data_IF_251207029796
#
_entry.id   IF_251207029796
#
_cell.length_a   1.000
_cell.length_b   1.000
_cell.length_c   1.000
_cell.angle_alpha   90.00
_cell.angle_beta   90.00
_cell.angle_gamma   90.00
#
_symmetry.space_group_name_H-M   'P 1'
#
loop_
_entity.id
_entity.type
_entity.pdbx_description
1 polymer ?
#
# COMPACT_ATOMS: atom_id res chain seq x y z
N UNK A 1 -25.67 -0.15 20.97
CA UNK A 1 -25.33 -0.73 19.42
C UNK A 1 -23.88 -0.52 19.54
N UNK A 2 -22.92 -2.04 19.18
CA UNK A 2 -21.89 -1.38 18.55
C UNK A 2 -21.16 -1.02 17.50
N UNK A 3 -20.78 0.27 17.30
CA UNK A 3 -20.03 1.22 16.45
C UNK A 3 -19.07 0.23 15.41
N UNK A 4 -19.68 -0.39 14.36
CA UNK A 4 -18.36 -1.26 14.16
C UNK A 4 -17.98 -0.59 12.64
N UNK A 5 -16.82 -0.04 12.40
CA UNK A 5 -15.76 0.29 11.47
C UNK A 5 -15.92 -1.01 10.59
N UNK A 6 -15.60 -0.60 9.36
CA UNK A 6 -15.61 -1.26 7.96
C UNK A 6 -13.96 -1.69 7.86
N UNK A 7 -13.43 -3.15 7.56
CA UNK A 7 -12.22 -2.84 6.99
C UNK A 7 -11.24 -2.32 6.33
N UNK A 8 -11.78 -1.80 5.35
CA UNK A 8 -11.72 -0.58 4.56
C UNK A 8 -11.25 1.08 5.05
N UNK A 9 -12.25 1.40 6.04
CA UNK A 9 -11.91 2.53 6.85
C UNK A 9 -10.46 2.42 8.08
N UNK A 10 -10.54 0.98 8.30
CA UNK A 10 -9.77 0.84 9.41
C UNK A 10 -8.00 0.52 8.75
N UNK A 11 -8.29 0.38 7.25
CA UNK A 11 -7.05 0.09 6.37
C UNK A 11 -6.57 1.25 5.66
N UNK A 12 -7.68 2.26 5.83
CA UNK A 12 -7.60 4.03 5.03
C UNK A 12 -6.90 4.52 6.63
N UNK A 13 -7.47 4.78 7.31
CA UNK A 13 -6.71 5.28 8.81
C UNK A 13 -5.13 4.73 9.14
N UNK A 14 -5.09 3.72 8.95
CA UNK A 14 -3.63 3.08 9.34
C UNK A 14 -2.96 3.32 7.93
N UNK A 15 -3.16 3.53 6.59
CA UNK A 15 -2.55 4.09 5.33
C UNK A 15 -2.19 5.76 6.02
N UNK A 16 -2.66 6.12 6.08
CA UNK A 16 -2.66 7.82 6.51
C UNK A 16 -1.93 7.77 7.76
N UNK A 17 -1.79 7.35 9.21
CA UNK A 17 -1.10 7.32 9.71
C UNK A 17 0.00 6.83 9.94
N UNK A 18 0.87 5.81 8.50
CA UNK A 18 1.92 5.27 8.32
C UNK A 18 2.71 6.29 7.39
N UNK A 19 2.08 6.99 6.84
CA UNK A 19 2.22 8.09 5.93
C UNK A 19 2.66 9.38 6.47
N UNK A 20 1.52 10.03 7.26
CA UNK A 20 2.43 10.78 8.37
C UNK A 20 3.69 10.51 9.13
N UNK A 21 3.44 9.77 9.66
CA UNK A 21 4.80 8.66 10.98
C UNK A 21 6.02 9.10 9.74
N UNK A 22 6.14 8.52 8.44
CA UNK A 22 7.42 8.29 7.68
C UNK A 22 7.22 9.76 7.48
N UNK A 23 6.66 10.80 6.98
CA UNK A 23 6.96 11.97 6.60
C UNK A 23 7.44 12.73 7.82
N UNK A 24 6.98 12.50 8.90
CA UNK A 24 7.83 13.06 10.51
C UNK A 24 9.35 12.29 10.45
N UNK A 25 9.24 11.57 10.19
CA UNK A 25 10.53 10.32 10.38
C UNK A 25 11.79 11.05 9.28
N UNK A 26 11.09 11.34 8.19
CA UNK A 26 12.14 11.01 6.97
C UNK A 26 11.26 12.37 5.97
N UNK A 27 11.65 13.54 6.66
CA UNK A 27 10.83 15.11 5.72
C UNK A 27 11.48 14.78 3.88
N UNK A 28 11.88 14.73 3.17
CA UNK A 28 12.24 14.63 2.29
C UNK A 28 11.00 13.51 1.44
N UNK A 29 10.54 12.78 2.39
CA UNK A 29 9.19 11.90 1.99
C UNK A 29 8.51 13.03 1.56
N UNK A 30 8.15 13.66 2.26
CA UNK A 30 7.36 15.15 1.92
C UNK A 30 7.34 16.16 1.43
N UNK A 31 8.51 16.53 0.85
CA UNK A 31 9.08 17.21 -0.68
C UNK A 31 8.62 16.09 -1.83
N UNK A 32 9.20 14.75 -1.89
CA UNK A 32 8.84 13.94 -2.70
C UNK A 32 7.20 13.98 -2.80
N UNK A 33 5.69 13.79 -2.02
CA UNK A 33 5.42 13.91 -2.22
C UNK A 33 4.06 14.83 -2.90
N UNK A 34 5.26 16.16 -2.31
CA UNK A 34 4.70 17.88 -3.15
C UNK A 34 4.79 17.86 -4.64
N UNK A 35 6.44 17.00 -4.98
CA UNK A 35 6.57 16.94 -6.06
C UNK A 35 5.74 16.32 -7.24
N UNK A 36 5.44 15.11 -6.40
CA UNK A 36 4.07 14.17 -7.17
C UNK A 36 2.96 14.70 -7.63
N UNK A 37 2.77 15.38 -6.41
CA UNK A 37 1.21 16.50 -6.36
C UNK A 37 1.39 17.21 -8.28
N UNK A 38 2.47 18.07 -7.81
CA UNK A 38 2.69 19.18 -8.81
C UNK A 38 3.04 18.32 -10.58
N UNK A 39 3.42 17.47 -10.36
CA UNK A 39 3.60 16.68 -11.49
C UNK A 39 2.02 16.03 -12.49
N UNK A 40 1.62 15.34 -11.56
CA UNK A 40 0.20 14.42 -11.75
C UNK A 40 -0.68 15.81 -12.01
N UNK A 41 -0.35 17.28 -11.60
CA UNK A 41 -1.45 17.94 -12.34
C UNK A 41 -0.95 18.71 -13.42
N UNK A 42 0.21 18.56 -13.20
CA UNK A 42 0.86 19.69 -14.55
C UNK A 42 0.57 18.49 -16.28
N UNK A 43 0.63 17.34 -15.81
CA UNK A 43 0.31 16.38 -16.54
C UNK A 43 -1.08 16.16 -16.80
N UNK A 44 -1.99 16.08 -16.22
CA UNK A 44 -3.46 15.83 -16.34
C UNK A 44 -3.79 17.60 -17.31
N UNK A 45 -3.25 18.64 -16.57
CA UNK A 45 -3.75 19.62 -17.33
C UNK A 45 -3.21 20.03 -18.74
N UNK A 46 -1.93 18.88 -19.30
CA UNK A 46 -1.08 19.23 -20.58
C UNK A 46 -1.77 18.01 -21.18
N UNK A 47 -2.73 16.85 -20.75
CA UNK A 47 -3.28 15.87 -21.70
C UNK A 47 -4.92 15.53 -21.24
N UNK A 48 -5.84 16.20 -21.80
CA UNK A 48 -7.21 16.47 -21.66
C UNK A 48 -7.83 15.11 -21.79
N UNK A 49 -7.32 14.30 -22.80
CA UNK A 49 -7.49 12.63 -22.54
C UNK A 49 -7.37 12.19 -21.82
N UNK A 50 -6.05 11.81 -21.32
CA UNK A 50 -5.87 10.91 -20.52
C UNK A 50 -6.65 11.87 -18.89
N UNK A 51 -6.83 12.80 -19.00
CA UNK A 51 -7.82 13.24 -17.57
C UNK A 51 -9.46 12.93 -17.58
N UNK A 52 -10.05 12.64 -18.77
CA UNK A 52 -11.31 12.15 -19.17
C UNK A 52 -11.11 10.82 -19.09
N UNK A 53 -10.10 10.01 -19.21
CA UNK A 53 -9.55 8.29 -19.20
C UNK A 53 -10.08 8.30 -17.72
N UNK A 54 -9.13 9.05 -16.86
CA UNK A 54 -8.99 8.57 -15.45
C UNK A 54 -10.10 9.25 -14.84
N UNK A 55 -11.02 9.77 -15.26
CA UNK A 55 -12.09 10.56 -14.62
C UNK A 55 -13.42 9.49 -15.10
N UNK A 56 -13.47 8.91 -15.88
CA UNK A 56 -14.22 7.67 -16.36
C UNK A 56 -14.25 6.34 -15.79
N UNK A 57 -12.31 6.00 -15.16
CA UNK A 57 -12.38 4.94 -14.61
C UNK A 57 -12.37 4.87 -13.14
N UNK A 58 -13.10 5.90 -12.37
CA UNK A 58 -12.74 6.67 -11.08
C UNK A 58 -11.54 6.19 -10.33
N UNK A 59 -10.30 6.45 -11.15
CA UNK A 59 -8.82 6.65 -10.71
C UNK A 59 -8.20 7.39 -10.58
N UNK A 60 -9.06 9.29 -10.61
CA UNK A 60 -8.87 10.54 -10.39
C UNK A 60 -8.29 10.50 -8.67
N UNK A 61 -9.35 9.82 -7.85
CA UNK A 61 -9.37 9.90 -6.32
C UNK A 61 -8.31 9.27 -5.41
N UNK A 62 -7.83 8.15 -6.47
CA UNK A 62 -7.04 7.02 -6.29
C UNK A 62 -5.17 7.68 -6.39
N UNK A 63 -5.27 8.20 -7.47
CA UNK A 63 -4.08 8.21 -7.58
C UNK A 63 -2.99 9.46 -6.64
N UNK A 64 -3.42 10.55 -6.25
CA UNK A 64 -3.10 11.17 -4.85
C UNK A 64 -2.78 10.22 -3.72
N UNK A 65 -3.51 9.56 -3.20
CA UNK A 65 -3.59 8.63 -2.15
C UNK A 65 -2.77 7.26 -1.95
N UNK A 66 -2.65 7.22 -3.37
CA UNK A 66 -1.90 5.51 -3.60
C UNK A 66 -0.50 5.64 -3.11
N UNK A 67 0.05 4.33 -2.27
CA UNK A 67 1.21 4.37 -1.85
C UNK A 67 1.17 2.72 -1.36
N UNK A 68 2.42 2.04 -1.57
CA UNK A 68 3.01 0.95 -0.78
C UNK A 68 3.67 1.16 -0.05
N UNK A 69 3.58 -0.02 1.40
CA UNK A 69 4.83 -0.40 2.06
C UNK A 69 5.68 -1.51 1.83
N UNK A 70 6.70 -1.37 2.19
CA UNK A 70 8.05 -2.03 2.51
C UNK A 70 8.37 -2.70 3.69
N UNK A 71 8.46 -3.79 4.47
CA UNK A 71 8.59 -4.23 5.87
C UNK A 71 9.53 -5.49 5.32
N UNK A 72 10.59 -5.72 6.68
CA UNK A 72 11.01 -7.05 6.72
C UNK A 72 10.85 -7.65 8.25
N UNK A 73 11.12 -8.98 8.03
CA UNK A 73 10.86 -9.72 9.53
C UNK A 73 11.99 -11.01 9.75
N UNK A 74 11.63 -11.07 10.80
CA UNK A 74 13.35 -11.83 11.06
C UNK A 74 12.70 -13.54 11.37
N UNK A 75 11.44 -13.56 11.53
CA UNK A 75 11.00 -15.17 11.80
C UNK A 75 9.63 -15.42 11.35
N UNK A 76 9.42 -16.90 11.10
CA UNK A 76 7.97 -17.10 10.72
C UNK A 76 6.83 -16.60 11.95
N UNK A 77 7.07 -16.70 12.94
CA UNK A 77 6.26 -15.91 14.25
C UNK A 77 5.83 -14.50 13.97
N UNK A 78 6.58 -13.92 13.86
CA UNK A 78 6.78 -12.16 13.10
C UNK A 78 5.12 -12.01 12.07
N UNK A 79 6.11 -13.04 10.98
CA UNK A 79 5.00 -12.91 9.84
C UNK A 79 3.58 -13.79 10.00
N UNK A 80 3.52 -14.39 10.69
CA UNK A 80 2.44 -15.03 11.00
C UNK A 80 1.37 -14.00 11.81
N UNK A 81 2.22 -13.33 12.70
CA UNK A 81 0.99 -12.27 13.51
C UNK A 81 1.11 -11.07 12.63
N UNK A 82 2.13 -10.60 11.51
CA UNK A 82 1.86 -9.59 10.71
C UNK A 82 0.69 -9.85 9.86
N UNK A 83 0.43 -11.22 9.54
CA UNK A 83 -1.05 -11.77 8.35
C UNK A 83 -2.01 -11.50 9.53
N UNK A 84 -2.22 -11.78 10.66
CA UNK A 84 -3.28 -11.98 11.33
C UNK A 84 -3.61 -10.44 11.46
N UNK A 85 -2.73 -9.16 11.36
CA UNK A 85 -2.49 -7.90 11.71
C UNK A 85 -3.22 -7.10 10.51
N UNK A 86 -2.54 -7.66 9.59
CA UNK A 86 -2.89 -7.32 7.65
C UNK A 86 -4.61 -7.39 7.78
N UNK A 87 -4.84 -8.77 8.08
CA UNK A 87 -6.33 -9.85 7.89
C UNK A 87 -7.41 -8.72 8.34
N UNK A 88 -6.99 -8.10 9.83
CA UNK A 88 -8.36 -6.85 10.40
C UNK A 88 -8.51 -6.07 9.61
N UNK A 89 -7.33 -5.69 8.35
CA UNK A 89 -7.49 -4.66 7.73
C UNK A 89 -8.17 -5.19 6.11
N UNK A 90 -8.62 -6.38 6.27
CA UNK A 90 -9.46 -7.00 4.97
C UNK A 90 -7.95 -6.77 4.29
N UNK A 91 -6.78 -7.07 4.77
CA UNK A 91 -5.46 -7.32 3.57
C UNK A 91 -5.59 -8.84 3.88
N UNK A 92 -4.58 -9.58 2.34
CA UNK A 92 -4.56 -10.93 2.21
C UNK A 92 -2.57 -11.09 2.06
N UNK A 93 -2.30 -12.46 2.14
CA UNK A 93 -1.05 -12.45 0.86
C UNK A 93 -1.44 -13.00 -0.57
N UNK A 94 -0.57 -11.99 -1.40
CA UNK A 94 -0.96 -12.09 -2.60
C UNK A 94 0.29 -12.74 -3.45
N UNK A 95 0.37 -13.45 -4.06
CA UNK A 95 1.90 -14.26 -4.90
C UNK A 95 3.12 -14.42 -4.11
N UNK A 96 3.56 -14.88 -4.68
CA UNK A 96 4.90 -15.41 -3.89
C UNK A 96 6.62 -14.63 -4.53
N UNK A 97 7.28 -13.97 -4.34
CA UNK A 97 8.02 -13.36 -4.43
C UNK A 97 10.02 -14.05 -3.56
N UNK A 98 10.32 -14.74 -4.50
CA UNK A 98 11.75 -15.11 -4.07
C UNK A 98 13.06 -14.60 -4.35
N UNK A 99 13.30 -13.68 -3.81
CA UNK A 99 14.99 -12.63 -4.29
C UNK A 99 16.04 -12.94 -4.50
N UNK A 100 16.12 -14.48 -3.38
CA UNK A 100 17.25 -14.98 -2.90
C UNK A 100 17.71 -15.55 -4.53
N UNK A 101 16.85 -15.82 -5.79
CA UNK A 101 17.42 -15.53 -7.40
C UNK A 101 18.53 -14.68 -7.50
N UNK A 102 18.09 -13.42 -7.24
CA UNK A 102 18.80 -11.67 -7.61
C UNK A 102 19.83 -11.67 -6.37
N UNK A 103 20.28 -12.98 -5.50
CA UNK A 103 21.26 -12.18 -3.99
C UNK A 103 20.71 -12.00 -2.78
N UNK A 104 19.45 -11.42 -3.16
CA UNK A 104 19.03 -11.08 -1.69
C UNK A 104 18.39 -12.60 -0.96
N UNK A 105 18.64 -12.67 0.25
CA UNK A 105 18.48 -14.02 1.18
C UNK A 105 16.77 -13.52 1.59
N UNK A 106 15.61 -13.45 0.50
CA UNK A 106 14.16 -13.02 1.61
C UNK A 106 13.64 -13.91 0.47
N UNK A 107 12.59 -13.92 1.05
CA UNK A 107 11.32 -14.38 0.25
C UNK A 107 10.19 -13.69 0.78
N UNK A 108 9.04 -13.18 -0.02
CA UNK A 108 8.41 -11.97 0.34
C UNK A 108 6.84 -12.56 -0.17
N UNK A 109 5.98 -11.91 0.35
CA UNK A 109 4.50 -12.07 -0.32
C UNK A 109 4.17 -10.73 -0.04
N UNK A 110 2.82 -10.03 -1.04
CA UNK A 110 1.98 -8.35 -0.81
C UNK A 110 1.22 -8.71 -0.06
N UNK A 111 0.79 -7.62 0.71
CA UNK A 111 -0.30 -8.19 1.83
C UNK A 111 -1.48 -6.71 1.20
N UNK A 112 -2.35 -7.00 0.44
CA UNK A 112 -3.31 -6.51 -0.05
C UNK A 112 -4.75 -6.64 -0.04
N UNK A 113 -5.75 -5.62 -0.55
CA UNK A 113 -7.54 -6.28 -0.40
C UNK A 113 -7.66 -6.91 -1.97
N UNK A 114 -8.29 -8.03 -1.99
CA UNK A 114 -8.34 -8.87 -2.93
C UNK A 114 -9.87 -8.84 -3.74
N UNK A 115 -10.54 -8.05 -2.77
CA UNK A 115 -12.04 -7.43 -3.82
C UNK A 115 -12.00 -6.13 -4.43
N UNK A 116 -12.70 -6.19 -5.52
CA UNK A 116 -12.81 -5.50 -6.38
C UNK A 116 -13.38 -3.92 -5.52
N UNK A 117 -14.19 -4.19 -5.17
CA UNK A 117 -14.71 -2.59 -4.40
C UNK A 117 -13.98 -2.19 -3.81
N UNK A 118 -13.13 -3.15 -2.67
CA UNK A 118 -12.33 -2.76 -1.85
C UNK A 118 -10.41 -2.17 -2.48
N UNK A 119 -10.50 -2.41 -3.78
CA UNK A 119 -9.15 -2.14 -4.88
C UNK A 119 -9.91 -0.95 -4.83
N UNK A 120 -10.87 -0.78 -5.66
CA UNK A 120 -11.53 0.51 -6.44
C UNK A 120 -11.36 1.61 -5.13
N UNK A 121 -11.41 1.40 -4.01
CA UNK A 121 -11.82 2.76 -3.07
C UNK A 121 -10.11 3.07 -2.13
N UNK A 122 -9.58 2.54 -2.53
CA UNK A 122 -7.99 2.40 -1.47
C UNK A 122 -7.04 3.09 -2.21
N UNK A 123 -6.07 3.94 -1.51
CA UNK A 123 -4.84 4.36 -0.85
C UNK A 123 -3.59 3.83 -0.82
N UNK A 124 -3.56 2.14 -0.45
CA UNK A 124 -2.67 1.53 -0.14
C UNK A 124 -2.88 0.02 -0.45
N UNK A 125 -1.93 0.04 -1.61
CA UNK A 125 -2.59 -1.22 -3.17
C UNK A 125 -1.57 -2.63 -1.95
N UNK A 126 -0.80 -2.38 -1.83
CA UNK A 126 -0.04 -3.69 -1.13
C UNK A 126 1.20 -2.91 -0.20
N UNK A 127 1.13 -4.05 0.76
CA UNK A 127 2.42 -4.44 1.84
C UNK A 127 3.64 -5.21 1.51
N UNK A 128 4.27 -4.95 0.94
CA UNK A 128 5.70 -6.17 0.87
C UNK A 128 6.41 -6.60 1.92
N UNK A 129 6.05 -7.61 2.46
CA UNK A 129 6.34 -8.84 3.41
C UNK A 129 7.60 -9.55 3.17
N UNK A 130 8.88 -9.47 3.42
CA UNK A 130 9.98 -9.84 3.18
C UNK A 130 10.35 -10.65 4.52
N UNK A 131 10.63 -12.07 4.49
CA UNK A 131 10.97 -12.99 5.64
C UNK A 131 12.33 -13.17 5.38
N UNK A 132 13.07 -13.18 6.20
CA UNK A 132 14.34 -14.12 5.86
C UNK A 132 14.15 -16.06 5.69
N UNK A 133 15.01 -16.77 5.04
CA UNK A 133 14.99 -18.29 4.54
C UNK A 133 15.32 -18.90 6.05
N UNK A 134 13.84 -19.32 6.04
CA UNK A 134 13.36 -20.69 7.45
C UNK A 134 12.38 -19.60 7.74
N UNK A 135 11.72 -19.15 7.84
CA UNK A 135 10.62 -18.18 8.36
C UNK A 135 9.07 -19.19 7.41
N UNK A 136 8.98 -20.08 7.42
CA UNK A 136 8.12 -20.69 6.25
C UNK A 136 6.87 -21.31 7.76
#
# INVERSE_FOLDING_TARGET
MANTITADEIREHFSQAMSAMYQQEVPQYGTLLELVADVNLAVLENNPQLHEQLANADELARLNVERHGAIRVGTAEELATLRRMFAIMGMYPVSYYDLSQAGVPVHSTAFRPIDDAALARQSISDFHLAAAPGAD
#
